data_IF_468498278802
#
_entry.id   IF_468498278802
#
_cell.length_a   1.000
_cell.length_b   1.000
_cell.length_c   1.000
_cell.angle_alpha   90.00
_cell.angle_beta   90.00
_cell.angle_gamma   90.00
#
_symmetry.space_group_name_H-M   'P 1'
#
loop_
_entity.id
_entity.type
_entity.pdbx_description
1 polymer ?
#
# COMPACT_ATOMS: atom_id res chain seq x y z
N UNK A 1 -21.17 -5.71 2.69
CA UNK A 1 -20.57 -5.19 1.27
C UNK A 1 -19.00 -6.12 0.98
N UNK A 2 -18.79 -7.14 0.61
CA UNK A 2 -17.72 -7.88 0.47
C UNK A 2 -16.86 -7.20 -1.10
N UNK A 3 -15.21 -7.52 -0.66
CA UNK A 3 -14.78 -7.34 -1.46
C UNK A 3 -13.43 -8.48 -1.79
N UNK A 4 -13.23 -9.02 -2.31
CA UNK A 4 -11.40 -9.86 -2.08
C UNK A 4 -10.57 -8.69 -3.14
N UNK A 5 -8.90 -8.68 -1.72
CA UNK A 5 -8.39 -8.38 -2.66
C UNK A 5 -7.37 -9.55 -3.16
N UNK A 6 -7.16 -8.67 -4.47
CA UNK A 6 -6.41 -9.48 -5.55
C UNK A 6 -4.94 -9.03 -5.25
N UNK A 7 -4.62 -8.01 -4.51
CA UNK A 7 -3.40 -7.89 -3.83
C UNK A 7 -2.77 -7.41 -2.85
N UNK A 8 -1.69 -7.84 -1.76
CA UNK A 8 -1.64 -7.43 -0.72
C UNK A 8 -1.88 -5.52 -0.75
N UNK A 9 -2.64 -4.88 -0.08
CA UNK A 9 -3.14 -3.57 0.63
C UNK A 9 -2.85 -3.58 2.16
N UNK A 10 -2.83 -2.57 2.82
CA UNK A 10 -3.05 -2.25 4.02
C UNK A 10 -4.38 -1.69 4.61
N UNK A 11 -5.22 -2.31 5.11
CA UNK A 11 -6.59 -1.44 5.52
C UNK A 11 -5.95 -1.20 6.97
N UNK A 12 -6.78 0.33 6.70
CA UNK A 12 -7.07 0.65 8.54
C UNK A 12 -8.00 -0.16 9.74
N UNK A 13 -7.26 -0.32 10.58
CA UNK A 13 -7.84 -1.23 11.42
C UNK A 13 -9.47 -0.82 11.71
N UNK A 14 -10.48 -2.12 10.73
CA UNK A 14 -11.78 -1.04 11.43
C UNK A 14 -12.41 -1.32 12.78
N UNK A 15 -11.40 -1.59 13.62
CA UNK A 15 -11.57 -1.58 15.18
C UNK A 15 -11.47 -0.05 15.80
N UNK A 16 -10.40 0.86 14.72
CA UNK A 16 -10.17 2.13 14.93
C UNK A 16 -11.34 3.17 14.33
N UNK A 17 -12.20 3.24 16.33
CA UNK A 17 -13.48 4.28 16.05
C UNK A 17 -12.30 5.96 16.58
N UNK A 18 -12.72 6.58 15.53
CA UNK A 18 -11.81 8.18 15.84
C UNK A 18 -12.89 8.66 16.91
N UNK A 19 -13.77 8.52 17.26
CA UNK A 19 -14.85 9.04 18.26
C UNK A 19 -14.14 9.08 19.53
N UNK A 20 -13.98 7.32 20.03
CA UNK A 20 -13.20 6.99 21.33
C UNK A 20 -11.54 7.13 20.98
N UNK A 21 -11.01 7.28 19.85
CA UNK A 21 -9.70 7.73 19.84
C UNK A 21 -9.61 9.36 20.22
N UNK A 22 -10.41 9.75 19.80
CA UNK A 22 -10.51 11.82 20.44
C UNK A 22 -11.04 11.46 22.05
N UNK A 23 -11.86 10.48 22.60
CA UNK A 23 -12.16 10.63 23.73
C UNK A 23 -11.17 9.74 24.50
N UNK A 24 -10.43 8.91 24.03
CA UNK A 24 -8.86 8.97 24.76
C UNK A 24 -8.12 9.55 25.08
N UNK A 25 -8.01 10.14 23.53
CA UNK A 25 -6.97 11.34 23.83
C UNK A 25 -7.36 12.82 25.07
N UNK A 26 -8.43 12.88 24.86
CA UNK A 26 -9.32 13.92 26.12
C UNK A 26 -9.09 13.18 27.38
N UNK A 27 -9.24 11.94 27.97
CA UNK A 27 -9.13 11.63 29.16
C UNK A 27 -7.50 11.36 29.43
N UNK A 28 -6.58 11.68 28.35
CA UNK A 28 -4.92 11.09 28.51
C UNK A 28 -4.53 9.43 28.26
N UNK A 29 -5.46 8.85 28.04
CA UNK A 29 -5.21 7.51 27.87
C UNK A 29 -4.53 7.44 26.78
N UNK A 30 -3.82 6.10 26.46
CA UNK A 30 -2.52 5.86 25.28
C UNK A 30 -4.22 5.16 24.61
N UNK A 31 -4.49 5.94 23.26
CA UNK A 31 -5.29 4.86 22.24
C UNK A 31 -4.07 4.67 21.22
N UNK A 32 -4.01 3.22 20.77
CA UNK A 32 -3.00 2.95 20.17
C UNK A 32 -3.34 4.00 18.44
N UNK A 33 -2.23 4.05 17.62
CA UNK A 33 -2.83 4.95 16.53
C UNK A 33 -2.92 4.23 15.56
N UNK A 34 -3.57 4.83 14.78
CA UNK A 34 -4.49 3.73 13.51
C UNK A 34 -3.80 2.86 12.75
N UNK A 35 -3.50 1.73 13.06
CA UNK A 35 -2.64 0.24 12.84
C UNK A 35 -3.02 -0.01 11.71
N UNK A 36 -2.32 0.34 10.28
CA UNK A 36 -2.41 -0.94 9.22
C UNK A 36 -2.64 -1.99 9.16
N UNK A 37 -3.15 -2.76 9.07
CA UNK A 37 -3.12 -3.89 8.96
C UNK A 37 -2.91 -4.90 7.40
N UNK A 38 -1.77 -5.04 7.08
CA UNK A 38 -1.07 -5.48 5.95
C UNK A 38 -2.28 -7.02 5.43
N UNK A 39 -3.05 -6.78 4.68
CA UNK A 39 -3.65 -8.15 4.31
C UNK A 39 -2.88 -8.62 3.03
N UNK A 40 -3.42 -10.08 2.87
CA UNK A 40 -3.15 -10.86 1.91
C UNK A 40 -3.30 -10.81 1.14
N UNK A 41 -3.41 -11.34 -0.34
CA UNK A 41 -4.06 -11.73 -1.39
C UNK A 41 -4.92 -12.89 -1.63
N UNK A 42 -6.42 -12.60 -1.83
CA UNK A 42 -7.23 -13.31 -1.20
C UNK A 42 -8.06 -13.08 -0.61
N UNK A 43 -7.77 -12.17 0.68
CA UNK A 43 -8.31 -12.15 1.87
C UNK A 43 -9.90 -11.42 1.32
N UNK A 44 -11.06 -11.67 2.10
CA UNK A 44 -12.17 -10.94 1.80
C UNK A 44 -12.59 -9.71 2.86
N UNK A 45 -12.43 -8.35 2.70
CA UNK A 45 -12.90 -7.59 3.20
C UNK A 45 -14.46 -7.29 3.43
N UNK A 46 -14.94 -7.56 4.56
CA UNK A 46 -16.23 -6.55 4.53
C UNK A 46 -16.37 -5.64 5.74
N UNK A 47 -16.65 -4.73 4.30
CA UNK A 47 -16.55 -3.32 5.22
C UNK A 47 -17.74 -2.15 4.15
N UNK A 48 -18.50 -1.49 4.74
CA UNK A 48 -19.13 -0.35 3.47
C UNK A 48 -18.84 0.11 2.89
N UNK A 49 -17.14 0.79 2.91
CA UNK A 49 -16.44 1.31 2.18
C UNK A 49 -15.66 0.51 0.91
N UNK A 50 -15.34 -0.86 1.67
CA UNK A 50 -14.89 -1.89 0.40
C UNK A 50 -14.65 -1.76 -0.57
N UNK A 51 -15.96 -0.99 -1.53
CA UNK A 51 -15.82 -0.80 -2.90
C UNK A 51 -14.94 0.14 -3.40
N UNK A 52 -14.57 0.85 -2.48
CA UNK A 52 -13.17 2.19 -2.85
C UNK A 52 -12.16 1.30 -3.16
N UNK A 53 -11.55 0.10 -2.92
CA UNK A 53 -10.60 -0.63 -3.24
C UNK A 53 -10.62 -0.91 -4.46
N UNK A 54 -12.32 -1.76 -5.14
CA UNK A 54 -12.22 -2.18 -6.84
C UNK A 54 -12.03 -0.53 -7.46
N UNK A 55 -12.33 0.30 -6.88
CA UNK A 55 -12.22 1.42 -7.89
C UNK A 55 -10.92 2.27 -8.00
N UNK A 56 -10.38 1.70 -6.79
CA UNK A 56 -8.61 1.87 -6.94
C UNK A 56 -7.60 0.47 -7.73
N UNK A 57 -8.46 -0.37 -8.29
CA UNK A 57 -8.22 -1.79 -8.92
C UNK A 57 -7.27 -2.49 -7.42
N UNK A 58 -7.41 -2.65 -6.15
CA UNK A 58 -6.72 -3.08 -5.36
C UNK A 58 -7.62 -4.52 -5.30
N UNK A 59 -9.30 -4.69 -5.33
CA UNK A 59 -9.83 -5.70 -4.85
C UNK A 59 -10.54 -5.78 -6.35
N UNK A 60 -11.41 -7.30 -6.63
CA UNK A 60 -12.78 -7.57 -6.99
C UNK A 60 -13.69 -7.48 -6.24
N UNK A 61 -15.08 -7.39 -6.56
CA UNK A 61 -16.63 -7.54 -5.91
C UNK A 61 -16.50 -9.10 -5.59
N UNK A 62 -16.93 -9.30 -4.35
CA UNK A 62 -17.12 -10.46 -3.97
C UNK A 62 -18.88 -10.42 -3.74
N UNK A 63 -19.28 -9.43 -3.69
CA UNK A 63 -21.25 -9.35 -3.92
C UNK A 63 -21.06 -8.55 -4.74
N UNK A 64 -22.87 -8.42 -5.49
CA UNK A 64 -22.62 -7.70 -6.21
C UNK A 64 -23.27 -6.44 -5.84
N UNK A 65 -23.37 -5.89 -4.52
CA UNK A 65 -23.96 -4.37 -3.76
C UNK A 65 -22.43 -3.75 -4.06
N UNK A 66 -21.56 -4.65 -4.15
CA UNK A 66 -19.92 -3.96 -4.07
C UNK A 66 -19.82 -3.69 -5.29
N UNK A 67 -19.68 -4.46 -6.40
CA UNK A 67 -19.81 -3.91 -8.04
C UNK A 67 -20.90 -2.78 -7.81
N UNK A 68 -22.18 -2.54 -7.66
CA UNK A 68 -23.09 -1.54 -8.22
C UNK A 68 -22.42 -0.11 -7.55
N UNK A 69 -22.18 -0.76 -6.24
CA UNK A 69 -21.48 0.51 -5.50
C UNK A 69 -20.25 1.47 -6.28
N UNK A 70 -19.27 0.56 -6.46
CA UNK A 70 -18.12 1.17 -7.30
C UNK A 70 -18.54 1.37 -8.52
N UNK A 71 -20.33 1.65 -9.12
CA UNK A 71 -20.34 2.16 -10.18
C UNK A 71 -19.38 1.64 -11.72
N UNK A 72 -18.84 0.87 -11.60
CA UNK A 72 -17.75 0.33 -12.78
C UNK A 72 -18.36 -1.10 -13.39
N UNK A 73 -18.16 -0.84 -14.77
CA UNK A 73 -18.55 -1.97 -15.57
C UNK A 73 -17.01 -3.16 -15.19
N UNK A 74 -17.27 -4.28 -15.64
CA UNK A 74 -16.73 -5.15 -15.49
C UNK A 74 -15.02 -4.82 -16.27
N UNK A 75 -15.23 -4.68 -17.40
CA UNK A 75 -14.29 -4.03 -18.36
C UNK A 75 -12.65 -2.80 -17.91
N UNK A 76 -13.90 -2.02 -16.88
CA UNK A 76 -13.16 -1.11 -16.26
C UNK A 76 -12.82 -1.12 -15.15
N UNK A 77 -13.23 -2.19 -14.24
CA UNK A 77 -12.57 -2.83 -12.97
C UNK A 77 -11.59 -3.20 -13.39
N UNK A 78 -11.24 -4.33 -14.52
CA UNK A 78 -10.08 -4.55 -15.34
C UNK A 78 -9.20 -3.29 -15.66
N UNK A 79 -9.54 -2.70 -16.09
CA UNK A 79 -8.50 -1.83 -16.60
C UNK A 79 -7.95 -0.69 -15.26
N UNK A 80 -8.79 -0.69 -14.27
CA UNK A 80 -7.71 -0.11 -13.07
C UNK A 80 -7.32 -0.93 -12.57
N UNK A 81 -7.28 -2.45 -12.58
CA UNK A 81 -6.36 -3.07 -12.32
C UNK A 81 -5.33 -3.55 -12.84
N UNK A 82 -5.19 -3.07 -14.66
CA UNK A 82 -4.36 -3.00 -15.44
C UNK A 82 -2.98 -1.71 -15.28
N UNK A 83 -4.13 -0.45 -15.73
CA UNK A 83 -3.15 0.30 -14.57
C UNK A 83 -2.64 0.89 -13.51
N UNK A 84 -3.17 -0.13 -11.97
CA UNK A 84 -2.20 -0.05 -11.03
C UNK A 84 -0.61 -0.42 -11.26
N UNK A 85 -0.82 -1.91 -12.07
CA UNK A 85 0.11 -3.11 -12.20
C UNK A 85 1.53 -2.37 -12.94
N UNK A 86 0.43 -1.70 -13.69
CA UNK A 86 1.68 -0.17 -14.54
C UNK A 86 2.70 0.80 -13.36
N UNK A 87 1.77 1.57 -12.67
CA UNK A 87 2.29 2.04 -11.89
C UNK A 87 3.29 1.82 -10.93
N UNK A 88 3.04 -0.11 -10.47
CA UNK A 88 3.37 -0.73 -9.57
C UNK A 88 4.84 -1.09 -10.21
N UNK A 89 4.78 -1.45 -11.37
CA UNK A 89 6.25 -1.54 -12.29
C UNK A 89 6.91 -0.02 -12.47
N UNK A 90 6.55 0.43 -12.80
CA UNK A 90 7.37 1.77 -12.90
C UNK A 90 7.74 2.50 -11.29
N UNK A 91 7.04 2.19 -10.47
CA UNK A 91 7.74 2.78 -9.18
C UNK A 91 9.38 1.57 -8.88
N UNK A 92 8.69 0.35 -9.07
CA UNK A 92 10.09 -0.80 -8.64
C UNK A 92 11.00 -0.82 -9.76
N UNK A 93 10.52 0.44 -10.85
CA UNK A 93 11.84 0.90 -11.96
C UNK A 93 12.46 1.95 -11.66
N UNK A 94 11.80 2.97 -10.46
CA UNK A 94 12.56 3.76 -10.09
C UNK A 94 13.22 3.19 -8.99
N UNK A 95 12.75 2.62 -7.99
CA UNK A 95 13.78 2.48 -6.69
C UNK A 95 14.62 1.44 -7.21
N UNK A 96 14.69 0.59 -8.13
CA UNK A 96 15.77 -0.16 -8.54
C UNK A 96 16.83 0.72 -9.71
N UNK A 97 16.76 1.79 -10.20
CA UNK A 97 17.45 2.77 -11.02
C UNK A 97 18.11 3.56 -9.41
N UNK A 98 17.43 3.76 -8.63
CA UNK A 98 17.87 4.80 -7.60
C UNK A 98 18.71 3.67 -6.35
N UNK A 99 18.58 2.32 -6.33
CA UNK A 99 19.43 1.86 -5.72
C UNK A 99 20.57 1.61 -6.25
N UNK A 100 20.78 1.44 -7.91
CA UNK A 100 22.15 1.22 -8.85
C UNK A 100 22.48 2.19 -8.14
N UNK A 101 22.40 3.82 -8.27
CA UNK A 101 22.43 4.88 -8.18
C UNK A 101 23.74 5.34 -6.59
N UNK A 102 22.74 4.69 -5.82
CA UNK A 102 23.94 4.89 -4.14
C UNK A 102 24.48 3.53 -4.27
N UNK A 103 24.47 2.34 -4.75
CA UNK A 103 25.95 1.07 -4.81
C UNK A 103 26.50 2.10 -5.50
N UNK A 104 26.62 2.93 -6.73
CA UNK A 104 27.83 2.94 -7.41
C UNK A 104 28.31 3.74 -6.59
N UNK A 105 27.74 4.92 -6.23
CA UNK A 105 28.53 5.86 -5.21
C UNK A 105 29.15 5.51 -4.22
N UNK A 106 28.64 4.76 -3.41
CA UNK A 106 29.30 3.93 -2.20
C UNK A 106 30.32 3.57 -2.38
N UNK A 107 31.05 2.54 -3.96
CA UNK A 107 31.84 1.79 -4.43
C UNK A 107 33.05 3.04 -4.74
N UNK A 108 32.57 4.11 -5.28
CA UNK A 108 33.38 5.45 -5.40
C UNK A 108 33.86 6.16 -4.86
N UNK A 109 33.23 6.34 -3.77
CA UNK A 109 33.44 6.82 -2.32
C UNK A 109 34.54 5.71 -1.87
N UNK A 110 34.08 4.49 -1.98
CA UNK A 110 35.18 3.38 -0.55
C UNK A 110 36.56 3.12 -1.58
N UNK A 111 36.45 3.37 -3.28
CA UNK A 111 37.80 3.26 -4.16
C UNK A 111 39.05 4.55 -3.35
N UNK A 112 38.08 5.30 -3.38
CA UNK A 112 38.78 7.09 -3.63
C UNK A 112 39.24 7.02 -1.47
N UNK A 113 38.69 6.17 -0.50
CA UNK A 113 39.08 6.03 0.05
C UNK A 113 40.52 4.67 1.06
N UNK A 114 40.23 4.17 0.18
CA UNK A 114 41.71 3.14 -0.08
C UNK A 114 43.21 3.59 -0.15
N UNK A 115 42.87 4.75 -1.00
CA UNK A 115 44.61 5.06 -1.87
C UNK A 115 45.19 5.90 -0.80
N UNK A 116 44.83 6.17 0.43
CA UNK A 116 45.27 7.48 1.42
C UNK A 116 45.63 6.65 1.99
N UNK A 117 46.03 5.68 2.14
CA UNK A 117 46.16 4.79 3.90
C UNK A 117 47.65 3.98 3.66
N UNK A 118 48.42 4.03 2.31
CA UNK A 118 49.43 3.33 2.40
C UNK A 118 50.75 4.15 1.67
N UNK A 119 50.94 5.36 2.42
CA UNK A 119 51.92 6.51 2.57
C UNK A 119 52.61 6.66 3.31
N UNK A 120 53.04 5.61 4.40
CA UNK A 120 54.08 5.72 5.72
C UNK A 120 55.88 4.80 5.07
#
# INVERSE_FOLDING_TARGET
>A
MKVKLIRPATTLNPDWDRAEAARCRDQGKKYDVPHSIPREVGHVIDHPDAWKLIRAGYAEPEDDEARERAGLTPAQIQAAIKGQDKIQEDYQKSVAKSRKKRTKKQQAEAEQTGDEVTAE
#
